data_IF_049374764720
#
_entry.id   IF_049374764720
#
_cell.length_a   1.000
_cell.length_b   1.000
_cell.length_c   1.000
_cell.angle_alpha   90.00
_cell.angle_beta   90.00
_cell.angle_gamma   90.00
#
_symmetry.space_group_name_H-M   'P 1'
#
loop_
_entity.id
_entity.type
_entity.pdbx_description
1 polymer ?
#
# COMPACT_ATOMS: atom_id res chain seq x y z
N UNK A 1 -8.75 -0.24 9.66
CA UNK A 1 -8.12 1.05 9.13
C UNK A 1 -6.62 0.37 9.29
N UNK A 2 -5.66 0.84 8.25
CA UNK A 2 -3.82 1.60 8.61
C UNK A 2 -3.56 2.20 8.74
N UNK A 3 -2.42 2.51 9.93
CA UNK A 3 -1.84 3.86 10.29
C UNK A 3 -0.34 3.64 9.44
N UNK A 4 -0.05 3.68 8.74
CA UNK A 4 1.13 4.07 7.86
C UNK A 4 2.15 5.77 8.60
N UNK A 5 3.26 5.09 9.51
CA UNK A 5 3.63 6.65 10.40
C UNK A 5 5.07 6.42 9.88
N UNK A 6 5.62 5.47 8.99
CA UNK A 6 6.74 5.41 8.79
C UNK A 6 7.50 5.02 7.48
N UNK A 7 8.40 4.60 7.47
CA UNK A 7 9.25 4.05 6.69
C UNK A 7 9.06 2.53 6.46
N UNK A 8 8.67 1.57 5.09
CA UNK A 8 8.49 0.44 5.11
C UNK A 8 9.66 0.28 3.78
N UNK A 9 10.44 -0.90 4.50
CA UNK A 9 12.05 -1.39 3.88
C UNK A 9 11.88 -2.56 3.00
N UNK A 10 12.15 -2.74 1.79
CA UNK A 10 12.55 -4.20 1.19
C UNK A 10 13.92 -4.09 2.25
N UNK A 11 14.30 -5.29 2.50
CA UNK A 11 15.60 -5.72 2.85
C UNK A 11 16.43 -6.88 2.01
N UNK A 12 17.41 -6.65 1.00
CA UNK A 12 17.78 -7.43 -0.01
C UNK A 12 17.67 -7.01 -1.33
N UNK A 13 17.27 -7.57 -2.15
CA UNK A 13 16.63 -7.59 -3.22
C UNK A 13 15.80 -6.35 -3.62
N UNK A 14 15.38 -5.50 -4.33
CA UNK A 14 13.91 -4.50 -4.42
C UNK A 14 13.16 -5.50 -4.98
N UNK A 15 11.91 -5.04 -4.52
CA UNK A 15 10.50 -5.58 -4.47
C UNK A 15 9.20 -5.30 -4.74
N UNK A 16 8.24 -5.12 -5.31
CA UNK A 16 6.78 -4.36 -5.37
C UNK A 16 6.34 -4.16 -3.84
N UNK A 17 6.13 -3.36 -3.32
CA UNK A 17 4.83 -3.56 -1.79
C UNK A 17 3.58 -2.69 -1.98
N UNK A 18 2.86 -3.64 -1.80
CA UNK A 18 1.24 -3.71 -1.76
C UNK A 18 0.55 -3.76 -0.48
N UNK A 19 -0.14 -2.87 -0.04
CA UNK A 19 -0.91 -2.72 0.99
C UNK A 19 -2.14 -2.28 0.86
N UNK A 20 -2.95 -3.42 0.84
CA UNK A 20 -4.52 -3.71 0.39
C UNK A 20 -4.91 -3.44 2.14
N UNK A 21 -6.20 -2.33 2.24
CA UNK A 21 -7.04 -2.12 3.13
C UNK A 21 -8.24 -1.46 3.13
N UNK A 22 -9.26 -2.46 2.38
CA UNK A 22 -10.79 -1.87 2.84
C UNK A 22 -11.29 -0.75 3.52
N UNK A 23 -10.80 -1.15 4.83
CA UNK A 23 -11.17 -0.18 6.01
C UNK A 23 -10.74 1.27 5.97
N UNK A 24 -9.83 0.99 4.78
CA UNK A 24 -9.11 2.40 4.53
C UNK A 24 -7.70 2.56 5.11
N UNK A 25 -6.81 3.64 4.89
CA UNK A 25 -5.33 3.74 5.08
C UNK A 25 -4.97 5.30 5.25
N UNK A 26 -4.50 5.33 6.10
CA UNK A 26 -3.53 6.86 6.61
C UNK A 26 -2.55 6.56 6.40
N UNK A 27 -1.85 7.36 5.96
CA UNK A 27 -0.47 7.53 5.88
C UNK A 27 -0.20 9.38 6.40
N UNK A 28 0.83 8.92 7.58
CA UNK A 28 1.65 10.42 8.34
C UNK A 28 2.98 10.05 8.12
N UNK A 29 3.78 10.79 7.52
CA UNK A 29 5.39 10.44 7.21
C UNK A 29 5.49 9.29 7.25
N UNK A 30 4.71 8.35 5.95
CA UNK A 30 4.97 7.16 5.56
C UNK A 30 6.31 7.31 4.54
N UNK A 31 6.73 6.30 4.00
CA UNK A 31 7.99 6.04 2.76
C UNK A 31 7.81 4.92 2.66
N UNK A 32 8.87 4.46 1.41
CA UNK A 32 9.11 2.89 0.77
C UNK A 32 10.64 3.16 0.83
N UNK A 33 11.41 2.68 1.22
CA UNK A 33 12.79 1.97 1.15
C UNK A 33 13.40 0.84 0.37
N UNK A 34 14.00 0.99 -0.72
CA UNK A 34 14.48 -0.28 -1.64
C UNK A 34 12.98 -1.24 -2.13
N UNK A 35 12.08 -0.10 -2.37
CA UNK A 35 10.75 -0.59 -3.47
C UNK A 35 10.92 -0.47 -5.06
N UNK A 36 10.57 -1.33 -5.61
CA UNK A 36 9.94 -1.03 -7.26
C UNK A 36 9.04 -0.36 -7.49
N UNK A 37 7.93 -0.56 -6.83
CA UNK A 37 6.39 0.38 -7.42
C UNK A 37 5.94 -0.01 -5.64
N UNK A 38 5.56 1.22 -5.04
CA UNK A 38 4.53 1.05 -3.65
C UNK A 38 3.25 1.28 -4.12
N UNK A 39 2.14 0.47 -3.47
CA UNK A 39 1.09 0.36 -4.12
C UNK A 39 -0.08 0.63 -2.59
N UNK A 40 -0.66 1.39 -2.53
CA UNK A 40 -1.23 1.54 -1.24
C UNK A 40 -2.89 1.48 -1.45
N UNK A 41 -4.09 0.94 -1.42
CA UNK A 41 -5.70 0.82 -1.97
C UNK A 41 -6.43 0.29 -0.99
N UNK A 42 -7.17 0.59 -0.78
CA UNK A 42 -8.58 -0.04 -0.51
C UNK A 42 -9.30 -0.72 -0.92
N UNK A 43 -8.88 -1.06 -2.21
CA UNK A 43 -9.54 -2.43 -2.59
C UNK A 43 -9.33 -3.51 -1.95
N UNK A 44 -10.32 -4.63 -2.10
CA UNK A 44 -9.75 -5.91 -1.91
C UNK A 44 -8.89 -6.46 -3.18
N UNK A 45 -7.80 -7.32 -2.79
CA UNK A 45 -6.82 -7.84 -3.81
C UNK A 45 -7.47 -9.07 -4.46
N UNK A 46 -7.39 -9.31 -6.07
CA UNK A 46 -7.85 -10.19 -6.62
C UNK A 46 -6.64 -10.77 -7.08
N UNK A 47 -6.12 -11.97 -7.18
CA UNK A 47 -4.99 -12.44 -7.99
C UNK A 47 -5.52 -13.73 -9.05
N UNK A 48 -5.43 -12.85 -10.21
CA UNK A 48 -5.18 -13.65 -11.35
C UNK A 48 -4.52 -15.02 -11.67
N UNK A 49 -5.40 -16.03 -12.10
CA UNK A 49 -4.24 -17.45 -12.51
C UNK A 49 -2.73 -17.38 -12.90
N UNK A 50 -2.40 -16.24 -13.52
CA UNK A 50 -1.37 -15.66 -14.51
C UNK A 50 -0.49 -14.93 -13.60
N UNK A 51 -1.00 -15.16 -12.25
CA UNK A 51 -0.41 -14.04 -10.91
C UNK A 51 -0.64 -12.80 -11.31
N UNK A 52 -0.87 -12.02 -11.80
CA UNK A 52 -1.82 -10.66 -12.45
C UNK A 52 -2.48 -10.22 -10.85
N UNK A 53 -2.08 -8.95 -10.51
CA UNK A 53 -2.88 -8.57 -8.99
C UNK A 53 -3.98 -7.49 -9.85
N UNK A 54 -5.11 -7.96 -9.49
CA UNK A 54 -6.10 -6.57 -9.39
C UNK A 54 -6.64 -6.02 -8.01
N UNK A 55 -7.73 -5.20 -8.14
CA UNK A 55 -8.12 -4.12 -7.04
C UNK A 55 -9.14 -4.44 -7.20
N UNK A 56 -10.20 -4.85 -6.09
CA UNK A 56 -11.81 -4.08 -6.26
C UNK A 56 -12.05 -3.76 -4.99
N UNK A 57 -12.22 -2.36 -5.73
CA UNK A 57 -11.94 -0.99 -4.93
C UNK A 57 -13.95 -0.76 -4.65
N UNK A 58 -14.32 -0.98 -3.55
CA UNK A 58 -15.63 -0.68 -3.54
C UNK A 58 -15.63 0.57 -2.14
N UNK A 59 -14.94 0.87 -1.53
CA UNK A 59 -15.01 1.92 -0.54
C UNK A 59 -13.82 2.15 0.17
N UNK A 60 -14.25 2.57 1.28
CA UNK A 60 -12.79 3.02 2.31
C UNK A 60 -11.89 4.37 1.90
N UNK A 61 -11.01 4.91 2.50
CA UNK A 61 -10.44 6.61 2.33
C UNK A 61 -9.05 6.10 2.47
N UNK A 62 -8.21 6.56 1.27
CA UNK A 62 -6.93 6.61 1.46
C UNK A 62 -6.90 8.23 1.97
N UNK A 63 -5.77 8.48 2.94
CA UNK A 63 -5.66 9.97 3.19
C UNK A 63 -4.28 10.12 3.03
N UNK A 64 -3.32 11.33 2.91
CA UNK A 64 -2.15 11.37 3.00
C UNK A 64 -1.82 12.36 4.27
N UNK A 65 -1.73 12.57 5.02
CA UNK A 65 -1.78 13.77 6.51
C UNK A 65 -0.45 14.43 6.54
N UNK A 66 -0.92 14.95 7.49
CA UNK A 66 1.36 15.87 8.20
C UNK A 66 1.96 15.28 7.59
N UNK A 67 3.13 14.58 7.90
CA UNK A 67 4.32 14.85 7.12
C UNK A 67 4.34 14.05 5.98
N UNK A 68 3.75 14.28 5.28
CA UNK A 68 2.83 12.88 4.08
C UNK A 68 3.57 12.00 3.94
N UNK A 69 3.96 11.75 2.30
CA UNK A 69 4.28 10.49 1.76
C UNK A 69 5.96 10.84 1.37
#
# INVERSE_FOLDING_TARGET
PSQLMGTMEVAGNRANIIVANPAGITCNGCGFLNADRATLTTGKPMVGPDGGIGFDVAGGKLRVEGAGL
#
